data_IF_076685412646
#
_entry.id   IF_076685412646
#
_cell.length_a   1.000
_cell.length_b   1.000
_cell.length_c   1.000
_cell.angle_alpha   90.00
_cell.angle_beta   90.00
_cell.angle_gamma   90.00
#
_symmetry.space_group_name_H-M   'P 1'
#
loop_
_entity.id
_entity.type
_entity.pdbx_description
1 polymer ?
#
# COMPACT_ATOMS: atom_id res chain seq x y z
N UNK A 1 12.73 0.75 5.01
CA UNK A 1 11.67 0.20 5.31
C UNK A 1 11.72 -1.52 5.73
N UNK A 2 11.61 -2.25 6.59
CA UNK A 2 11.62 -3.35 6.31
C UNK A 2 10.96 -4.16 5.35
N UNK A 3 10.66 -5.12 4.92
CA UNK A 3 9.83 -5.80 4.15
C UNK A 3 8.21 -5.83 4.29
N UNK A 4 7.65 -4.94 3.84
CA UNK A 4 5.89 -5.25 4.93
C UNK A 4 5.69 -6.52 4.48
N UNK A 5 4.83 -6.81 5.35
CA UNK A 5 4.71 -8.73 5.03
C UNK A 5 3.38 -8.10 4.14
N UNK A 6 2.58 -6.99 3.85
CA UNK A 6 1.83 -6.98 2.46
C UNK A 6 2.08 -6.18 1.22
N UNK A 7 1.97 -6.60 0.19
CA UNK A 7 2.69 -6.25 -1.04
C UNK A 7 1.47 -4.32 -1.13
N UNK A 8 1.66 -3.78 -2.06
CA UNK A 8 1.51 -2.45 -2.20
C UNK A 8 -0.04 -2.42 -2.75
N UNK A 9 -0.55 -3.79 -3.58
CA UNK A 9 -1.35 -3.85 -4.33
C UNK A 9 -2.37 -4.09 -2.91
N UNK A 10 -1.56 -5.11 -1.73
CA UNK A 10 -2.76 -6.17 -0.85
C UNK A 10 -3.40 -4.26 -0.12
N UNK A 11 -2.46 -3.68 0.18
CA UNK A 11 -2.68 -2.16 0.93
C UNK A 11 -3.57 -1.47 0.72
N UNK A 12 -3.63 -1.09 -1.01
CA UNK A 12 -4.14 -0.49 -1.96
C UNK A 12 -5.79 -1.18 -1.54
N UNK A 13 -5.87 -2.30 -1.60
CA UNK A 13 -6.90 -3.04 -1.63
C UNK A 13 -8.04 -3.25 -0.14
N UNK A 14 -6.91 -3.03 0.91
CA UNK A 14 -7.68 -2.97 2.30
C UNK A 14 -8.01 -1.39 2.46
N UNK A 15 -7.45 -0.57 1.96
CA UNK A 15 -7.61 1.50 1.98
C UNK A 15 -8.62 1.59 0.78
N UNK A 16 -9.34 0.41 0.14
CA UNK A 16 -10.54 0.79 -0.82
C UNK A 16 -11.73 -0.05 -0.27
N UNK A 17 -11.57 -0.93 0.62
CA UNK A 17 -12.34 -1.60 1.41
C UNK A 17 -13.07 -0.54 2.35
N UNK A 18 -11.88 0.37 2.88
CA UNK A 18 -12.28 1.25 3.62
C UNK A 18 -12.96 2.50 3.24
N UNK A 19 -12.91 2.76 1.70
CA UNK A 19 -13.53 3.72 1.08
C UNK A 19 -14.86 3.12 0.52
N UNK A 20 -15.18 2.37 0.73
CA UNK A 20 -16.21 1.34 0.23
C UNK A 20 -17.36 0.88 1.78
N UNK A 21 -16.50 1.68 2.57
CA UNK A 21 -17.30 2.16 3.96
C UNK A 21 -16.91 0.97 4.92
N UNK A 22 -16.28 0.17 4.86
CA UNK A 22 -15.65 -0.51 6.13
C UNK A 22 -14.97 0.33 7.33
N UNK A 23 -14.87 0.15 8.33
CA UNK A 23 -14.50 0.81 9.21
C UNK A 23 -12.99 0.75 9.57
N UNK A 24 -12.03 1.45 9.31
CA UNK A 24 -10.49 1.64 9.99
C UNK A 24 -10.48 0.62 10.96
N UNK A 25 -10.81 0.47 12.13
CA UNK A 25 -10.95 -0.83 13.11
C UNK A 25 -10.94 -1.96 12.89
N UNK A 26 -12.47 -2.32 11.97
CA UNK A 26 -12.65 -4.07 11.48
C UNK A 26 -11.45 -4.38 10.73
N UNK A 27 -11.31 -3.33 9.37
CA UNK A 27 -9.93 -3.62 8.96
C UNK A 27 -8.90 -4.03 9.33
N UNK A 28 -8.45 -3.81 10.44
CA UNK A 28 -7.28 -3.78 11.39
C UNK A 28 -7.44 -5.53 11.58
N UNK A 29 -8.37 -5.34 12.65
CA UNK A 29 -9.03 -7.05 13.00
C UNK A 29 -8.62 -8.12 11.92
N UNK A 30 -9.86 -7.68 11.19
CA UNK A 30 -9.62 -8.39 9.79
C UNK A 30 -8.60 -9.06 9.60
N UNK A 31 -7.41 -7.97 8.75
CA UNK A 31 -6.43 -8.47 8.38
C UNK A 31 -4.97 -8.37 9.50
N UNK A 32 -5.18 -8.25 10.67
CA UNK A 32 -4.32 -8.80 11.25
C UNK A 32 -3.06 -7.28 11.36
N UNK A 33 -3.64 -6.08 10.77
CA UNK A 33 -2.93 -4.69 11.04
C UNK A 33 -2.94 -3.83 12.49
N UNK A 34 -2.08 -3.34 12.69
CA UNK A 34 -2.12 -2.18 13.84
C UNK A 34 -2.65 -0.89 13.42
N UNK A 35 -3.61 -0.17 14.17
CA UNK A 35 -4.14 0.70 13.57
C UNK A 35 -3.11 1.96 13.14
N UNK A 36 -1.72 1.89 13.78
CA UNK A 36 -1.13 2.87 13.35
C UNK A 36 -0.33 2.50 12.35
N UNK A 37 -0.12 1.12 11.72
CA UNK A 37 0.34 1.19 10.39
C UNK A 37 -0.68 1.32 9.29
N UNK A 38 -2.05 0.99 9.71
CA UNK A 38 -3.12 1.32 8.26
C UNK A 38 -3.04 2.81 8.23
N UNK A 39 -2.83 3.91 9.08
CA UNK A 39 -3.06 5.52 8.77
C UNK A 39 -1.55 5.32 8.12
N UNK A 40 -0.17 4.88 8.44
CA UNK A 40 0.80 4.65 7.45
C UNK A 40 0.36 4.80 6.10
N UNK A 41 -0.04 3.54 5.67
CA UNK A 41 -0.59 3.01 4.50
C UNK A 41 -1.18 3.89 3.73
N UNK A 42 -2.58 4.73 4.52
CA UNK A 42 -3.31 5.44 3.94
C UNK A 42 -2.73 7.07 3.56
N UNK A 43 -1.62 7.82 4.34
CA UNK A 43 -0.67 8.84 4.11
C UNK A 43 0.28 8.65 3.42
N UNK A 44 0.33 6.97 2.51
CA UNK A 44 1.67 6.75 1.68
C UNK A 44 0.81 5.98 -0.11
N UNK A 45 -0.36 5.46 0.23
CA UNK A 45 -1.03 5.03 -0.65
C UNK A 45 -2.79 5.18 -0.83
N UNK A 46 -3.22 6.49 0.15
CA UNK A 46 -4.35 6.73 0.01
C UNK A 46 -4.46 7.59 -1.17
N UNK A 47 -5.33 7.14 -1.99
CA UNK A 47 -5.66 7.72 -3.62
C UNK A 47 -5.00 7.42 -4.24
N UNK A 48 -4.20 6.01 -4.02
CA UNK A 48 -3.47 5.55 -5.37
C UNK A 48 -4.12 4.52 -5.57
N UNK A 49 -4.46 4.23 -6.95
CA UNK A 49 -4.76 3.20 -7.86
C UNK A 49 -4.07 1.86 -7.84
N UNK A 50 -4.70 0.84 -7.86
CA UNK A 50 -3.57 -0.62 -8.05
C UNK A 50 -2.31 0.07 -9.50
N UNK A 51 -3.20 0.32 -10.78
CA UNK A 51 -2.30 0.43 -11.77
C UNK A 51 -1.06 1.82 -11.56
N UNK A 52 -1.07 2.65 -10.37
CA UNK A 52 -0.16 3.68 -10.33
C UNK A 52 0.86 3.09 -9.29
N UNK A 53 0.25 2.11 -8.60
CA UNK A 53 1.63 1.20 -7.76
C UNK A 53 2.36 0.17 -8.42
N UNK A 54 1.66 -0.44 -9.92
CA UNK A 54 2.22 -0.90 -10.30
C UNK A 54 3.41 -0.08 -11.17
N UNK A 55 3.44 1.06 -11.67
CA UNK A 55 3.75 1.67 -12.67
C UNK A 55 4.96 2.47 -11.58
N UNK A 56 4.38 2.50 -10.43
CA UNK A 56 6.02 3.61 -9.36
C UNK A 56 7.00 2.31 -9.10
N UNK A 57 6.75 0.96 -8.80
CA UNK A 57 7.09 -0.21 -9.24
C UNK A 57 8.40 -0.45 -10.12
N UNK A 58 7.41 -0.34 -11.60
CA UNK A 58 8.57 -0.60 -12.43
C UNK A 58 9.37 0.58 -12.84
N UNK A 59 8.83 1.75 -12.89
CA UNK A 59 9.70 3.25 -12.87
C UNK A 59 11.23 3.23 -11.52
N UNK A 60 10.55 2.35 -10.82
CA UNK A 60 11.43 2.61 -9.32
C UNK A 60 12.96 0.86 -9.78
N UNK A 61 12.22 0.30 -10.13
CA UNK A 61 13.08 -1.33 -11.26
C UNK A 61 14.03 -0.39 -12.30
N UNK A 62 13.47 0.54 -12.77
CA UNK A 62 14.21 0.89 -14.19
C UNK A 62 15.39 1.69 -13.42
N UNK A 63 14.93 2.83 -12.52
CA UNK A 63 16.07 3.81 -12.01
C UNK A 63 17.05 2.83 -11.37
N UNK A 64 16.57 2.08 -10.69
CA UNK A 64 17.56 0.99 -10.25
C UNK A 64 18.71 0.84 -11.24
N UNK A 65 18.31 0.42 -12.10
CA UNK A 65 18.67 -0.21 -13.42
C UNK A 65 19.75 1.10 -13.81
N UNK A 66 19.29 1.82 -14.36
CA UNK A 66 20.47 3.63 -14.76
C UNK A 66 21.48 3.48 -13.95
N UNK A 67 21.02 3.90 -12.51
CA UNK A 67 22.05 3.72 -11.54
C UNK A 67 22.69 3.13 -11.01
N UNK A 68 23.19 2.02 -11.95
CA UNK A 68 24.26 1.32 -11.79
C UNK A 68 24.84 0.33 -12.97
N UNK A 69 24.56 1.49 -14.06
CA UNK A 69 25.45 1.51 -15.12
C UNK A 69 26.36 2.93 -15.29
#
# INVERSE_FOLDING_TARGET
MKRSRFSAEQIIGILKEQQAGLGAKELCRKHGVRDATFYKWRSRYGGMEVSDARRLKALEAENAKLRNM
#
